data_IF_269008753095
#
_entry.id   IF_269008753095
#
_cell.length_a   1.000
_cell.length_b   1.000
_cell.length_c   1.000
_cell.angle_alpha   90.00
_cell.angle_beta   90.00
_cell.angle_gamma   90.00
#
_symmetry.space_group_name_H-M   'P 1'
#
loop_
_entity.id
_entity.type
_entity.pdbx_description
1 polymer ?
#
# COMPACT_ATOMS: atom_id res chain seq x y z
N UNK A 1 -61.06 18.32 13.62
CA UNK A 1 -60.65 17.36 13.29
C UNK A 1 -59.67 17.38 12.78
N UNK A 2 -58.30 18.09 12.30
CA UNK A 2 -57.48 18.62 11.15
C UNK A 2 -56.43 17.11 11.77
N UNK A 3 -56.97 16.07 10.52
CA UNK A 3 -55.46 14.96 10.69
C UNK A 3 -54.13 15.72 9.38
N UNK A 4 -52.95 15.57 10.47
CA UNK A 4 -51.66 15.74 9.91
C UNK A 4 -51.15 14.93 9.44
N UNK A 5 -51.31 14.83 8.20
CA UNK A 5 -50.55 13.61 7.37
C UNK A 5 -49.03 13.62 7.71
N UNK A 6 -48.54 13.03 8.91
CA UNK A 6 -46.79 13.17 8.27
C UNK A 6 -46.71 12.22 7.17
N UNK A 7 -46.13 13.37 6.56
CA UNK A 7 -45.04 12.71 5.42
C UNK A 7 -43.80 12.16 6.22
N UNK A 8 -44.16 10.66 5.49
CA UNK A 8 -42.51 10.10 6.30
C UNK A 8 -41.63 9.96 5.15
N UNK A 9 -40.56 10.14 6.09
CA UNK A 9 -38.99 10.74 5.02
C UNK A 9 -38.68 9.47 4.30
N UNK A 10 -38.32 10.41 3.09
CA UNK A 10 -38.15 9.57 1.91
C UNK A 10 -36.99 8.50 2.58
N UNK A 11 -36.96 6.80 2.41
CA UNK A 11 -35.65 6.64 1.98
C UNK A 11 -34.45 6.98 1.67
N UNK A 12 -33.45 7.12 2.36
CA UNK A 12 -31.96 7.60 1.86
C UNK A 12 -31.85 6.42 1.35
N UNK A 13 -31.26 6.58 -0.36
CA UNK A 13 -31.47 5.36 -1.23
C UNK A 13 -29.84 4.98 -1.02
N UNK A 14 -29.86 3.90 -0.24
CA UNK A 14 -28.78 3.02 -0.56
C UNK A 14 -28.32 2.79 -1.38
N UNK A 15 -27.03 3.16 -1.97
CA UNK A 15 -25.72 3.12 -2.52
C UNK A 15 -25.77 1.42 -2.83
N UNK A 16 -26.58 1.12 -3.93
CA UNK A 16 -26.10 -0.79 -4.44
C UNK A 16 -24.48 -0.43 -4.70
N UNK A 17 -24.21 -2.14 -4.39
CA UNK A 17 -22.75 -2.86 -4.67
C UNK A 17 -22.12 -2.51 -6.27
N UNK A 18 -23.38 -2.24 -6.67
CA UNK A 18 -22.62 -1.51 -8.43
C UNK A 18 -21.75 -0.67 -8.38
N UNK A 19 -21.56 0.28 -7.49
CA UNK A 19 -20.94 1.57 -7.71
C UNK A 19 -19.57 2.11 -6.91
N UNK A 20 -19.04 0.79 -6.23
CA UNK A 20 -17.94 0.66 -5.68
C UNK A 20 -16.74 1.31 -6.38
N UNK A 21 -16.32 0.95 -7.66
CA UNK A 21 -15.20 1.90 -8.68
C UNK A 21 -15.57 2.77 -8.89
N UNK A 22 -17.01 3.44 -9.05
CA UNK A 22 -17.33 4.65 -9.74
C UNK A 22 -16.91 5.64 -8.71
N UNK A 23 -17.29 5.51 -7.39
CA UNK A 23 -17.37 6.00 -5.88
C UNK A 23 -16.23 6.59 -6.00
N UNK A 24 -14.97 5.62 -6.06
CA UNK A 24 -13.98 5.30 -5.82
C UNK A 24 -13.50 6.64 -6.50
N UNK A 25 -13.61 6.13 -8.00
CA UNK A 25 -12.72 7.01 -8.99
C UNK A 25 -13.53 8.47 -9.18
N UNK A 26 -14.74 9.07 -8.90
CA UNK A 26 -15.59 10.14 -8.63
C UNK A 26 -14.83 10.99 -7.31
N UNK A 27 -14.28 10.65 -6.38
CA UNK A 27 -13.24 11.08 -5.25
C UNK A 27 -12.20 11.25 -5.36
N UNK A 28 -11.61 10.23 -5.98
CA UNK A 28 -10.25 10.45 -6.62
C UNK A 28 -9.84 11.67 -7.92
N UNK A 29 -10.58 12.06 -8.85
CA UNK A 29 -11.10 13.28 -9.66
C UNK A 29 -11.36 14.12 -8.98
N UNK A 30 -12.32 14.79 -8.38
CA UNK A 30 -12.79 15.38 -7.36
C UNK A 30 -11.92 16.37 -6.57
N UNK A 31 -10.77 15.32 -6.00
CA UNK A 31 -9.88 16.38 -4.66
C UNK A 31 -9.25 16.83 -4.93
N UNK A 32 -9.11 17.85 -3.98
CA UNK A 32 -8.20 19.61 -5.03
C UNK A 32 -7.02 19.79 -3.20
N UNK A 33 -5.99 19.99 -3.80
CA UNK A 33 -5.48 20.31 -2.45
C UNK A 33 -6.05 21.29 -1.61
N UNK A 34 -6.97 22.25 -1.54
CA UNK A 34 -7.85 23.06 -0.72
C UNK A 34 -8.73 22.38 0.02
N UNK A 35 -8.78 20.90 -0.28
CA UNK A 35 -9.79 19.93 0.84
C UNK A 35 -8.77 18.93 1.67
N UNK A 36 -7.38 18.84 1.39
CA UNK A 36 -6.96 18.79 2.79
C UNK A 36 -6.78 19.19 3.65
N UNK A 37 -6.78 18.87 4.92
CA UNK A 37 -6.91 19.77 5.82
C UNK A 37 -5.03 19.84 6.93
N UNK A 38 -4.95 20.74 7.45
CA UNK A 38 -3.45 21.18 7.42
C UNK A 38 -2.76 19.71 8.33
N UNK A 39 -2.96 18.78 9.32
CA UNK A 39 -2.38 17.89 9.65
C UNK A 39 -2.45 16.38 8.54
N UNK A 40 -3.63 16.55 7.51
CA UNK A 40 -3.30 15.28 6.31
C UNK A 40 -1.99 15.72 5.77
N UNK A 41 -1.70 17.63 5.38
CA UNK A 41 -1.11 17.92 4.51
C UNK A 41 0.08 17.94 5.08
N UNK A 42 0.44 17.73 6.92
CA UNK A 42 1.69 17.44 7.80
C UNK A 42 1.93 15.99 7.37
N UNK A 43 0.92 15.24 7.40
CA UNK A 43 1.39 13.65 7.24
C UNK A 43 1.79 13.13 5.92
N UNK A 44 1.14 13.35 4.85
CA UNK A 44 2.00 13.25 3.66
C UNK A 44 3.20 14.01 3.77
N UNK A 45 3.74 14.78 4.47
CA UNK A 45 5.55 15.03 4.49
C UNK A 45 5.95 14.06 5.30
N UNK A 46 4.73 13.96 6.13
CA UNK A 46 5.98 12.68 7.05
C UNK A 46 5.77 11.29 6.56
N UNK A 47 5.08 10.72 5.75
CA UNK A 47 5.24 9.57 5.07
C UNK A 47 6.33 9.92 3.94
N UNK A 48 6.23 10.81 3.12
CA UNK A 48 7.58 11.02 2.49
C UNK A 48 9.01 11.10 2.92
N UNK A 49 9.31 11.61 3.85
CA UNK A 49 10.20 11.70 4.92
C UNK A 49 10.69 10.04 4.99
N UNK A 50 9.49 9.67 5.87
CA UNK A 50 9.84 8.55 6.23
C UNK A 50 10.26 7.54 4.96
N UNK A 51 9.57 7.42 4.17
CA UNK A 51 9.90 7.10 2.94
C UNK A 51 10.75 6.91 2.61
N UNK A 52 11.68 8.13 2.77
CA UNK A 52 13.18 8.76 1.94
C UNK A 52 13.95 7.43 3.04
N UNK A 53 13.92 7.76 4.55
CA UNK A 53 14.74 7.07 5.10
C UNK A 53 14.82 5.53 5.04
N UNK A 54 13.69 4.96 4.77
CA UNK A 54 13.67 3.31 5.00
C UNK A 54 14.58 3.10 3.20
N UNK A 55 13.92 3.78 2.15
CA UNK A 55 14.64 3.41 1.11
C UNK A 55 15.99 3.76 0.96
N UNK A 56 16.55 4.83 1.31
CA UNK A 56 17.84 5.24 1.48
C UNK A 56 18.67 3.74 1.96
N UNK A 57 18.23 3.19 3.23
CA UNK A 57 18.72 2.09 4.34
C UNK A 57 18.53 0.89 3.65
N UNK A 58 17.29 0.59 2.24
CA UNK A 58 17.31 -0.45 1.78
C UNK A 58 17.98 -0.22 0.71
N UNK A 59 18.31 0.71 0.02
CA UNK A 59 18.75 0.84 -1.33
C UNK A 59 20.32 0.16 -1.38
N UNK A 60 21.10 -0.64 -0.70
CA UNK A 60 22.12 -0.92 -0.64
C UNK A 60 21.56 -3.06 -0.45
N UNK A 61 20.73 -3.02 -0.19
CA UNK A 61 20.12 -4.91 -0.47
C UNK A 61 20.21 -5.47 -1.65
N UNK A 62 20.32 -6.46 -1.46
CA UNK A 62 20.19 -6.98 -2.63
C UNK A 62 20.27 -7.30 -4.04
N UNK A 63 18.79 -7.38 -3.53
CA UNK A 63 17.47 -7.53 -4.56
C UNK A 63 17.39 -6.38 -5.45
N UNK A 64 18.14 -5.08 -5.09
CA UNK A 64 18.09 -3.51 -5.25
C UNK A 64 19.06 -3.78 -6.52
N UNK A 65 19.89 -3.83 -6.15
CA UNK A 65 20.66 -4.64 -6.93
C UNK A 65 21.05 -5.24 -8.38
N UNK A 66 19.93 -6.57 -8.36
CA UNK A 66 19.28 -7.20 -8.98
C UNK A 66 18.42 -6.62 -9.78
N UNK A 67 17.38 -6.23 -9.56
CA UNK A 67 16.50 -5.10 -10.38
C UNK A 67 17.23 -4.07 -11.37
N UNK A 68 18.33 -3.35 -10.16
CA UNK A 68 18.90 -2.48 -11.09
C UNK A 68 19.69 -2.90 -12.45
N UNK A 69 20.75 -3.90 -11.98
CA UNK A 69 21.11 -4.42 -13.23
C UNK A 69 19.89 -5.34 -14.03
N UNK A 70 19.32 -5.55 -14.06
CA UNK A 70 18.11 -5.93 -14.92
C UNK A 70 17.68 -4.49 -15.74
N UNK A 71 17.49 -3.37 -15.19
CA UNK A 71 17.28 -2.29 -15.55
C UNK A 71 17.60 -1.46 -16.54
N UNK A 72 19.29 -1.80 -16.42
CA UNK A 72 20.26 -1.46 -17.23
C UNK A 72 20.26 -2.50 -18.29
N UNK A 73 20.28 -3.63 -18.25
CA UNK A 73 20.03 -4.53 -19.59
C UNK A 73 19.16 -4.12 -20.42
N UNK A 74 17.12 -3.91 -20.14
CA UNK A 74 16.64 -3.34 -20.36
C UNK A 74 16.59 -2.11 -21.38
N UNK A 75 17.63 -1.02 -20.65
CA UNK A 75 17.53 -0.13 -21.36
C UNK A 75 16.20 0.86 -21.04
N UNK A 76 15.89 1.99 -21.81
CA UNK A 76 14.94 2.73 -21.79
C UNK A 76 15.23 4.13 -21.54
N UNK A 77 14.36 5.30 -22.05
CA UNK A 77 14.65 7.04 -21.76
C UNK A 77 14.84 7.14 -20.16
N UNK A 78 15.78 7.95 -19.59
CA UNK A 78 16.07 8.60 -18.22
C UNK A 78 14.75 9.14 -17.93
N UNK A 79 13.84 8.80 -17.40
CA UNK A 79 12.79 9.62 -16.44
C UNK A 79 12.33 9.58 -15.38
N UNK A 80 12.48 8.76 -14.68
CA UNK A 80 12.51 9.01 -13.09
C UNK A 80 13.79 8.54 -12.53
N UNK A 81 14.58 8.97 -11.40
CA UNK A 81 15.34 8.86 -10.45
C UNK A 81 15.37 7.35 -10.18
N UNK A 82 16.64 6.55 -9.61
CA UNK A 82 16.43 4.79 -8.57
C UNK A 82 17.20 5.91 -7.32
N UNK A 83 16.73 5.68 -5.86
CA UNK A 83 17.13 6.27 -4.81
C UNK A 83 17.76 5.62 -4.62
N UNK A 84 18.88 6.11 -3.95
CA UNK A 84 19.91 5.99 -3.61
C UNK A 84 21.12 5.06 -4.70
N UNK A 85 20.55 5.37 -5.57
CA UNK A 85 22.03 5.03 -6.95
C UNK A 85 22.03 6.32 -7.90
N UNK A 86 23.30 6.13 -8.30
CA UNK A 86 24.09 7.25 -9.48
C UNK A 86 22.90 7.25 -10.69
N UNK A 87 21.51 6.60 -10.78
CA UNK A 87 21.08 6.22 -11.99
C UNK A 87 19.47 6.79 -12.00
N UNK A 88 19.15 7.17 -13.22
CA UNK A 88 18.00 7.27 -13.86
C UNK A 88 17.83 5.98 -14.70
N UNK A 89 16.60 6.19 -14.93
CA UNK A 89 15.88 5.02 -16.05
C UNK A 89 14.22 5.26 -16.38
N UNK A 90 13.61 4.74 -17.30
CA UNK A 90 12.36 4.85 -17.06
C UNK A 90 11.17 5.03 -16.11
N UNK A 91 10.50 5.15 -16.02
CA UNK A 91 9.06 6.00 -14.79
C UNK A 91 8.55 4.39 -14.21
N UNK A 92 8.72 3.18 -15.09
CA UNK A 92 8.12 1.83 -14.72
C UNK A 92 9.57 1.65 -14.23
N UNK A 93 10.10 1.70 -14.72
CA UNK A 93 12.11 0.61 -13.96
C UNK A 93 12.52 1.49 -12.27
N UNK A 94 12.19 2.59 -12.47
CA UNK A 94 12.29 3.29 -10.93
C UNK A 94 11.22 3.29 -10.04
N UNK A 95 10.07 3.38 -10.00
CA UNK A 95 8.63 2.95 -9.85
C UNK A 95 8.83 1.26 -8.72
N UNK A 96 9.63 0.41 -9.85
CA UNK A 96 9.79 -0.97 -9.52
C UNK A 96 10.98 -1.26 -8.52
N UNK A 97 12.12 -0.21 -8.48
CA UNK A 97 13.00 -0.78 -7.51
C UNK A 97 13.13 -0.13 -6.88
N UNK A 98 12.73 1.48 -6.75
CA UNK A 98 12.41 2.22 -5.53
C UNK A 98 11.29 1.56 -4.27
N UNK A 99 10.30 0.98 -5.12
CA UNK A 99 9.09 0.38 -4.00
C UNK A 99 9.58 -0.75 -3.37
N UNK A 100 10.62 -1.60 -4.34
CA UNK A 100 11.29 -2.44 -3.70
C UNK A 100 12.35 -2.29 -2.75
N UNK A 101 12.84 -1.28 -2.78
CA UNK A 101 14.21 -0.92 -1.76
C UNK A 101 13.68 -0.35 -0.65
N UNK A 102 12.26 0.60 -0.42
CA UNK A 102 11.32 0.70 0.71
C UNK A 102 10.99 0.03 1.27
N UNK A 103 10.60 -1.16 0.94
CA UNK A 103 10.02 -2.36 1.29
C UNK A 103 11.24 -3.32 1.57
N UNK A 104 12.13 -3.33 1.29
CA UNK A 104 13.35 -3.91 1.41
C UNK A 104 13.83 -4.29 3.29
N UNK A 105 13.85 -3.78 3.87
CA UNK A 105 13.78 -3.55 5.13
C UNK A 105 12.65 -4.05 6.40
N UNK A 106 11.47 -4.05 5.52
CA UNK A 106 10.44 -4.10 6.65
C UNK A 106 9.78 -2.93 7.54
N UNK A 107 11.04 -1.70 7.67
CA UNK A 107 10.89 -0.88 8.25
C UNK A 107 10.00 0.59 7.95
N UNK A 108 9.20 0.58 6.85
CA UNK A 108 8.05 1.09 6.26
C UNK A 108 6.72 1.15 7.10
N UNK A 109 6.16 2.01 6.70
CA UNK A 109 4.98 2.15 7.46
C UNK A 109 3.79 1.50 7.17
N UNK A 110 2.61 1.19 8.05
CA UNK A 110 1.46 0.31 8.35
C UNK A 110 0.14 1.42 8.25
N UNK A 111 -0.99 0.97 7.33
CA UNK A 111 -2.22 1.45 7.89
C UNK A 111 -3.32 -0.40 8.34
N UNK A 112 -3.66 -0.54 9.50
CA UNK A 112 -4.63 -1.37 9.18
C UNK A 112 -6.14 -1.80 8.30
N UNK A 113 -6.53 -0.17 8.41
CA UNK A 113 -7.58 -0.33 7.18
C UNK A 113 -7.31 -0.92 6.22
N UNK A 114 -6.20 -1.39 5.39
CA UNK A 114 -5.82 -2.10 4.39
C UNK A 114 -5.06 -3.65 5.28
N UNK A 115 -4.52 -3.64 6.20
CA UNK A 115 -3.27 -4.37 6.97
C UNK A 115 -2.37 -4.44 5.81
N UNK A 116 -1.86 -3.77 5.72
CA UNK A 116 -0.84 -3.28 4.37
C UNK A 116 -0.07 -2.06 4.55
N UNK A 117 0.96 -1.85 3.36
CA UNK A 117 2.11 -0.85 3.45
C UNK A 117 1.83 0.54 2.81
N UNK A 118 1.00 1.51 2.42
CA UNK A 118 0.83 1.93 1.55
C UNK A 118 2.28 3.13 1.23
N UNK A 119 2.76 3.66 2.01
CA UNK A 119 3.78 4.29 1.68
C UNK A 119 5.04 3.69 0.24
N UNK A 120 5.08 2.66 0.49
CA UNK A 120 5.61 2.11 -0.41
C UNK A 120 5.46 1.60 -1.74
N UNK A 121 4.52 1.37 -1.82
CA UNK A 121 3.91 1.69 -2.91
C UNK A 121 3.61 2.89 -3.95
N UNK A 122 2.56 3.73 -2.89
CA UNK A 122 2.16 4.88 -3.78
C UNK A 122 3.36 6.23 -3.95
N UNK A 123 4.39 6.06 -3.18
CA UNK A 123 5.60 6.89 -3.26
C UNK A 123 6.03 6.95 -4.44
N UNK A 124 6.89 5.79 -4.84
CA UNK A 124 8.01 5.34 -5.93
C UNK A 124 6.96 5.61 -7.45
N UNK A 125 5.54 4.93 -7.01
CA UNK A 125 5.02 5.23 -8.35
C UNK A 125 4.51 7.01 -8.77
N UNK A 126 4.23 7.92 -7.53
CA UNK A 126 4.35 9.06 -7.66
C UNK A 126 5.25 10.33 -8.04
N UNK A 127 6.54 9.62 -7.73
CA UNK A 127 7.47 10.16 -7.50
C UNK A 127 8.48 10.09 -9.32
N UNK A 128 7.97 8.82 -9.62
CA UNK A 128 8.17 8.55 -10.71
C UNK A 128 7.64 8.96 -12.04
N UNK A 129 6.50 9.36 -11.81
CA UNK A 129 5.49 10.16 -12.77
C UNK A 129 5.30 11.93 -12.51
N UNK A 130 5.65 12.04 -11.43
CA UNK A 130 5.62 13.58 -10.68
C UNK A 130 7.22 14.08 -11.61
N UNK A 131 8.41 13.38 -11.44
CA UNK A 131 9.30 14.00 -12.09
C UNK A 131 9.88 14.24 -13.38
N UNK A 132 9.23 12.82 -14.02
CA UNK A 132 8.96 12.99 -15.49
C UNK A 132 7.88 13.77 -16.15
N UNK A 133 7.16 14.74 -15.27
CA UNK A 133 6.20 15.58 -15.48
C UNK A 133 6.24 16.90 -15.23
N UNK A 134 7.38 17.01 -14.44
CA UNK A 134 7.35 18.48 -13.56
C UNK A 134 6.37 18.38 -12.97
N UNK A 135 5.49 18.05 -11.91
CA UNK A 135 4.79 18.40 -11.01
C UNK A 135 4.85 18.75 -9.80
N UNK A 136 3.71 19.56 -9.18
CA UNK A 136 4.66 20.28 -7.99
C UNK A 136 4.30 19.70 -6.76
N UNK A 137 4.51 19.91 -5.83
CA UNK A 137 4.59 19.66 -4.00
C UNK A 137 3.22 19.08 -4.06
N UNK A 138 2.11 20.23 -4.66
CA UNK A 138 0.67 20.36 -4.41
C UNK A 138 -0.11 19.10 -5.03
N UNK A 139 0.29 18.95 -6.19
CA UNK A 139 0.11 18.14 -7.16
C UNK A 139 0.19 16.53 -6.38
N UNK A 140 1.80 16.49 -5.83
CA UNK A 140 2.15 15.25 -5.40
C UNK A 140 1.16 15.20 -4.02
N UNK A 141 0.67 15.83 -3.27
CA UNK A 141 0.71 15.71 -1.64
C UNK A 141 -1.11 15.40 -2.49
N UNK A 142 -1.76 15.82 -2.74
CA UNK A 142 -3.28 16.01 -3.14
C UNK A 142 -3.15 14.12 -4.19
N UNK A 143 -2.33 13.93 -4.79
CA UNK A 143 -2.13 12.56 -5.44
C UNK A 143 -1.99 11.71 -4.54
N UNK A 144 -1.13 11.89 -3.35
CA UNK A 144 -1.21 10.63 -2.65
C UNK A 144 -2.16 10.59 -1.04
N UNK A 145 -2.67 11.78 -1.60
CA UNK A 145 -3.98 11.78 -0.41
C UNK A 145 -5.17 10.73 -1.30
N UNK A 146 -4.98 11.41 -2.06
CA UNK A 146 -6.29 10.39 -3.03
C UNK A 146 -6.68 8.44 -3.45
N UNK A 147 -4.49 8.45 -3.54
CA UNK A 147 -4.55 7.05 -3.73
C UNK A 147 -4.79 6.41 -2.43
N UNK A 148 -4.01 6.95 -1.02
CA UNK A 148 -3.85 6.71 -0.08
C UNK A 148 -5.32 5.96 0.66
N UNK A 149 -6.01 6.90 0.22
CA UNK A 149 -7.77 6.72 0.91
C UNK A 149 -8.56 5.70 0.04
N UNK A 150 -8.28 5.82 -1.42
CA UNK A 150 -8.47 4.79 -2.00
C UNK A 150 -8.39 3.54 -1.84
N UNK A 151 -6.81 2.99 -1.54
CA UNK A 151 -6.21 2.20 -0.71
C UNK A 151 -6.72 1.45 0.59
N UNK A 152 -7.00 2.54 1.44
CA UNK A 152 -7.73 2.34 2.80
C UNK A 152 -9.13 1.87 2.82
N UNK A 153 -10.13 2.49 2.10
CA UNK A 153 -10.93 2.15 1.83
C UNK A 153 -11.23 0.66 1.43
N UNK A 154 -10.65 0.44 0.16
CA UNK A 154 -10.73 -1.20 -0.57
C UNK A 154 -10.03 -2.06 0.59
N UNK A 155 -9.25 -2.14 1.03
CA UNK A 155 -9.04 -2.62 2.54
C UNK A 155 -10.48 -2.36 2.99
N UNK A 156 -11.05 -1.68 3.96
CA UNK A 156 -12.50 -1.73 4.92
C UNK A 156 -13.64 -2.61 4.20
N UNK A 157 -13.66 -2.01 2.72
CA UNK A 157 -14.58 -3.32 1.90
C UNK A 157 -14.12 -4.36 1.62
N UNK A 158 -12.77 -5.21 1.42
CA UNK A 158 -12.83 -6.41 1.35
C UNK A 158 -12.22 -6.81 2.68
N UNK A 159 -12.26 -6.06 3.99
CA UNK A 159 -12.27 -6.92 4.98
C UNK A 159 -10.60 -7.88 5.23
N UNK A 160 -10.69 -8.64 6.43
CA UNK A 160 -9.35 -9.35 6.20
C UNK A 160 -10.02 -10.87 4.92
N UNK A 161 -10.56 -10.56 4.16
CA UNK A 161 -10.67 -11.86 3.81
C UNK A 161 -9.95 -11.98 2.49
N UNK A 162 -9.55 -10.67 1.81
CA UNK A 162 -7.75 -11.29 0.89
C UNK A 162 -6.88 -11.62 2.06
N UNK A 163 -6.49 -10.94 3.02
CA UNK A 163 -5.10 -11.49 3.55
C UNK A 163 -5.42 -12.61 4.45
N UNK A 164 -6.06 -13.34 4.38
CA UNK A 164 -6.68 -14.59 5.31
C UNK A 164 -6.34 -15.92 4.19
N UNK A 165 -6.77 -15.21 3.08
CA UNK A 165 -6.58 -16.30 1.75
C UNK A 165 -5.58 -16.77 0.94
N UNK A 166 -4.62 -16.01 2.15
CA UNK A 166 -2.92 -15.83 1.75
C UNK A 166 -2.38 -14.52 0.31
N UNK A 167 -3.37 -13.72 0.01
CA UNK A 167 -2.88 -12.51 -0.73
C UNK A 167 -2.00 -11.48 0.36
N UNK A 168 -0.89 -11.00 -0.13
CA UNK A 168 0.08 -9.32 0.35
C UNK A 168 -1.17 -8.42 -0.08
N UNK A 169 -1.87 -7.76 0.92
CA UNK A 169 -2.86 -6.46 0.89
C UNK A 169 -1.97 -5.78 -0.17
N UNK A 170 -0.71 -5.48 0.84
CA UNK A 170 0.25 -4.51 0.13
C UNK A 170 0.45 -4.23 -1.23
N UNK A 171 0.54 -5.69 -2.15
CA UNK A 171 0.56 -5.79 -3.41
C UNK A 171 -1.10 -5.76 -3.94
N UNK A 172 -2.02 -6.29 -3.50
CA UNK A 172 -2.77 -6.21 -4.18
C UNK A 172 -3.86 -5.09 -4.43
N UNK A 173 -4.32 -4.41 -3.18
CA UNK A 173 -4.68 -3.54 -2.93
C UNK A 173 -3.74 -1.90 -3.30
N UNK A 174 -2.34 -2.42 -2.83
CA UNK A 174 -1.72 -1.04 -3.05
C UNK A 174 -1.43 -1.04 -4.72
N UNK A 175 -2.04 -1.83 -5.65
CA UNK A 175 -1.81 -1.56 -6.64
C UNK A 175 -3.08 -0.70 -7.49
N UNK A 176 -4.12 -0.69 -6.83
CA UNK A 176 -5.16 0.09 -6.84
C UNK A 176 -4.97 1.63 -6.66
N UNK A 177 -3.95 1.52 -5.14
CA UNK A 177 -4.02 2.69 -4.40
C UNK A 177 -2.80 3.31 -5.65
N UNK A 178 -1.89 2.77 -5.84
CA UNK A 178 -1.15 3.49 -7.08
C UNK A 178 -1.84 3.63 -8.35
N UNK A 179 -2.49 3.13 -9.06
CA UNK A 179 -3.40 3.70 -9.94
C UNK A 179 -4.52 4.88 -9.79
N UNK A 180 -5.09 4.84 -8.19
CA UNK A 180 -5.54 6.09 -8.06
C UNK A 180 -4.89 7.25 -7.92
N UNK A 181 -3.82 7.10 -7.35
CA UNK A 181 -2.72 8.21 -6.76
C UNK A 181 -2.29 8.77 -8.47
N UNK A 182 -1.45 7.91 -9.23
CA UNK A 182 -1.11 8.18 -10.44
C UNK A 182 -2.01 8.98 -11.34
N UNK A 183 -3.42 8.78 -11.41
CA UNK A 183 -4.61 8.67 -11.88
C UNK A 183 -5.07 10.25 -11.75
N UNK A 184 -5.19 10.75 -10.45
CA UNK A 184 -5.37 12.25 -9.66
C UNK A 184 -3.80 13.28 -10.40
N UNK A 185 -2.55 12.24 -10.45
CA UNK A 185 -1.76 13.60 -10.57
C UNK A 185 -2.10 13.54 -12.21
N UNK A 186 -2.22 12.47 -13.40
CA UNK A 186 -2.28 12.84 -14.54
C UNK A 186 -3.77 13.76 -14.22
N UNK A 187 -4.48 13.84 -13.58
CA UNK A 187 -5.79 14.75 -13.66
C UNK A 187 -6.98 13.87 -14.61
N UNK A 188 -6.83 12.95 -14.54
CA UNK A 188 -7.89 11.95 -15.03
C UNK A 188 -9.29 12.02 -14.49
N UNK A 189 -10.24 12.37 -15.24
CA UNK A 189 -11.89 12.83 -15.08
C UNK A 189 -12.26 11.25 -14.62
N UNK A 190 -13.12 10.76 -13.99
CA UNK A 190 -14.10 10.07 -12.73
C UNK A 190 -14.04 8.73 -13.77
N UNK A 191 -14.55 8.48 -14.81
CA UNK A 191 -14.50 7.30 -16.21
C UNK A 191 -13.42 6.87 -16.86
N UNK A 192 -12.02 7.79 -16.55
CA UNK A 192 -10.64 7.11 -16.98
C UNK A 192 -10.17 6.94 -15.89
N UNK A 193 -10.39 7.26 -14.33
CA UNK A 193 -10.35 7.00 -13.04
C UNK A 193 -10.94 5.54 -13.26
N UNK A 194 -11.69 4.70 -13.16
CA UNK A 194 -12.42 3.79 -13.29
C UNK A 194 -11.78 2.52 -13.84
N UNK A 195 -11.70 3.50 -15.38
CA UNK A 195 -10.76 2.80 -15.79
C UNK A 195 -9.46 2.17 -15.47
N UNK A 196 -8.82 3.24 -14.91
CA UNK A 196 -7.08 3.04 -14.29
C UNK A 196 -7.54 1.81 -13.30
N UNK A 197 -8.07 2.25 -12.31
CA UNK A 197 -8.86 1.16 -11.53
C UNK A 197 -8.95 -0.30 -11.92
N UNK A 198 -9.50 -0.27 -13.00
CA UNK A 198 -10.11 -1.78 -13.70
C UNK A 198 -8.87 -2.41 -14.42
N UNK A 199 -8.06 -1.38 -15.05
CA UNK A 199 -6.67 -2.34 -15.40
C UNK A 199 -6.13 -2.48 -14.49
N UNK A 200 -5.75 -1.76 -13.21
CA UNK A 200 -4.92 -2.00 -12.02
C UNK A 200 -5.71 -3.21 -11.63
N UNK A 201 -7.09 -3.55 -11.84
CA UNK A 201 -7.65 -4.63 -10.51
C UNK A 201 -7.02 -5.98 -11.17
N UNK A 202 -6.68 -6.43 -12.70
CA UNK A 202 -6.31 -7.17 -13.32
C UNK A 202 -4.95 -7.60 -13.21
N UNK A 203 -3.85 -6.98 -12.46
CA UNK A 203 -2.57 -7.01 -12.13
C UNK A 203 -2.34 -6.84 -10.96
N UNK A 204 -3.63 -6.92 -10.11
CA UNK A 204 -3.17 -6.91 -8.41
C UNK A 204 -2.62 -8.17 -8.13
N UNK A 205 -1.58 -8.36 -8.29
CA UNK A 205 -1.40 -10.08 -7.36
C UNK A 205 -0.08 -10.11 -6.46
N UNK A 206 -0.21 -11.14 -5.40
CA UNK A 206 0.88 -11.07 -4.81
C UNK A 206 0.27 -12.42 -3.21
N UNK A 207 1.60 -13.26 -3.43
CA UNK A 207 1.16 -14.37 -2.25
C UNK A 207 2.47 -13.96 -0.86
N UNK A 208 1.07 -13.97 0.06
CA UNK A 208 2.09 -14.15 1.75
C UNK A 208 3.06 -15.30 1.39
N UNK A 209 2.87 -16.59 1.18
CA UNK A 209 3.92 -17.68 1.40
C UNK A 209 5.42 -16.96 0.80
N UNK A 210 5.51 -15.87 0.10
CA UNK A 210 6.95 -15.26 -0.28
C UNK A 210 7.41 -14.31 1.18
N UNK A 211 6.54 -14.41 2.01
CA UNK A 211 7.48 -13.77 2.95
C UNK A 211 8.69 -14.27 3.78
N UNK A 212 9.67 -13.56 4.22
CA UNK A 212 10.95 -13.88 4.15
C UNK A 212 12.02 -14.19 3.36
N UNK A 213 11.59 -13.91 1.94
CA UNK A 213 12.20 -13.53 1.13
C UNK A 213 12.29 -12.23 0.19
N UNK A 214 13.07 -12.28 -0.94
CA UNK A 214 13.11 -11.08 -1.79
C UNK A 214 11.69 -10.68 -2.59
N UNK A 215 11.30 -11.96 -2.26
CA UNK A 215 9.56 -12.03 -3.21
C UNK A 215 8.76 -10.67 -2.23
N UNK A 216 9.08 -10.59 -1.08
CA UNK A 216 8.20 -9.47 -0.61
C UNK A 216 8.09 -8.38 -0.45
N UNK A 217 9.75 -7.93 -0.68
CA UNK A 217 9.98 -6.39 -1.08
C UNK A 217 9.41 -6.04 -2.80
N UNK A 218 9.78 -7.38 -3.46
CA UNK A 218 9.04 -6.98 -4.98
C UNK A 218 7.94 -6.66 -4.93
N UNK A 219 6.72 -7.60 -4.41
CA UNK A 219 5.76 -7.04 -4.33
C UNK A 219 5.41 -5.73 -4.56
N UNK A 220 6.10 -4.62 -3.35
CA UNK A 220 5.89 -3.32 -3.34
C UNK A 220 6.17 -2.40 -4.70
N UNK A 221 7.44 -2.90 -5.02
CA UNK A 221 7.58 -2.51 -6.30
C UNK A 221 6.89 -2.79 -7.29
N UNK A 222 6.42 -4.28 -7.24
CA UNK A 222 5.67 -4.66 -8.52
C UNK A 222 3.98 -3.65 -8.59
N UNK A 223 3.81 -3.48 -7.24
CA UNK A 223 2.30 -3.07 -7.13
C UNK A 223 2.70 -1.24 -7.83
N UNK A 224 3.94 -0.90 -7.54
CA UNK A 224 4.05 0.74 -7.62
C UNK A 224 3.95 0.61 -9.23
N UNK A 225 5.00 -0.26 -9.51
CA UNK A 225 5.03 0.16 -11.47
C UNK A 225 3.47 -0.44 -12.55
N UNK A 226 2.69 -1.14 -11.68
CA UNK A 226 1.92 -1.80 -12.55
C UNK A 226 0.58 -0.66 -12.28
N UNK A 227 0.86 -0.06 -11.05
CA UNK A 227 -0.49 1.36 -10.90
C UNK A 227 -0.10 2.31 -11.48
N UNK A 228 1.45 2.51 -11.66
CA UNK A 228 1.52 3.58 -12.28
C UNK A 228 0.81 3.14 -14.19
N UNK A 229 1.37 2.27 -14.36
CA UNK A 229 1.04 1.68 -15.60
C UNK A 229 -0.75 1.27 -16.13
N UNK A 230 -1.43 1.17 -14.78
CA UNK A 230 -2.68 1.32 -15.43
C UNK A 230 -2.82 2.67 -15.04
N UNK A 231 -3.02 3.96 -14.25
CA UNK A 231 -3.26 5.26 -15.08
C UNK A 231 -2.61 6.14 -16.36
N UNK A 232 -1.41 5.48 -16.41
CA UNK A 232 -1.04 5.79 -17.52
C UNK A 232 -1.36 5.15 -18.94
N UNK A 233 -1.90 3.60 -19.30
CA UNK A 233 -2.77 3.38 -20.39
C UNK A 233 -4.50 3.52 -20.29
N UNK A 234 -4.96 4.04 -18.47
CA UNK A 234 -6.44 4.69 -19.04
C UNK A 234 -5.96 6.07 -19.59
N UNK A 235 -4.95 7.12 -19.46
CA UNK A 235 -4.81 8.16 -19.25
C UNK A 235 -4.48 8.15 -21.35
N UNK A 236 -4.44 7.09 -22.16
CA UNK A 236 -4.42 6.97 -23.17
C UNK A 236 -5.42 6.44 -24.26
N UNK A 237 -6.57 6.35 -23.26
CA UNK A 237 -7.58 5.99 -24.23
C UNK A 237 -7.69 4.03 -24.09
N UNK A 238 -7.01 3.31 -23.29
CA UNK A 238 -7.28 1.77 -23.36
C UNK A 238 -8.09 1.52 -22.13
N UNK A 239 -8.96 0.61 -22.92
CA UNK A 239 -10.45 0.29 -22.14
C UNK A 239 -10.23 -0.52 -21.05
N UNK A 240 -10.96 -0.59 -19.85
CA UNK A 240 -11.36 -1.60 -18.87
C UNK A 240 -12.88 -1.94 -18.52
N UNK A 241 -13.27 -3.15 -17.33
CA UNK A 241 -14.24 -2.86 -17.06
C UNK A 241 -14.65 -1.67 -15.91
N UNK A 242 -15.86 -1.19 -16.17
CA UNK A 242 -16.20 0.43 -14.96
C UNK A 242 -16.45 -0.03 -14.04
N UNK A 243 -16.34 -1.65 -13.29
CA UNK A 243 -16.86 -2.19 -11.84
C UNK A 243 -15.81 -3.22 -11.41
N UNK A 244 -14.73 -3.88 -12.42
CA UNK A 244 -14.17 -4.39 -12.05
C UNK A 244 -13.42 -4.88 -10.30
N UNK A 245 -13.71 -4.29 -9.70
CA UNK A 245 -13.34 -4.32 -8.03
C UNK A 245 -14.51 -5.27 -7.82
N UNK A 246 -15.98 -5.10 -8.27
CA UNK A 246 -17.01 -5.51 -7.21
C UNK A 246 -17.80 -6.58 -8.59
N UNK A 247 -17.47 -6.41 -9.65
CA UNK A 247 -18.40 -7.31 -10.55
C UNK A 247 -17.98 -8.87 -10.04
N UNK A 248 -19.38 -9.80 -10.23
CA UNK A 248 -19.13 -10.78 -10.48
C UNK A 248 -17.80 -11.56 -11.56
N UNK A 249 -16.49 -12.54 -10.49
CA UNK A 249 -15.28 -13.03 -10.85
C UNK A 249 -14.55 -11.60 -10.76
N UNK A 250 -15.05 -10.46 -10.07
CA UNK A 250 -14.08 -9.65 -9.97
C UNK A 250 -13.06 -9.32 -8.78
N UNK A 251 -12.19 -8.58 -8.82
CA UNK A 251 -11.07 -8.38 -7.25
C UNK A 251 -11.58 -8.60 -5.94
N UNK A 252 -12.33 -8.41 -5.77
CA UNK A 252 -13.44 -8.76 -4.55
C UNK A 252 -13.44 -10.21 -4.58
N UNK A 253 -14.99 -10.75 -5.46
CA UNK A 253 -14.59 -12.10 -5.58
C UNK A 253 -13.61 -12.83 -5.42
N UNK A 254 -12.68 -13.09 -6.16
CA UNK A 254 -11.45 -13.52 -6.82
C UNK A 254 -10.33 -13.39 -5.79
N UNK A 255 -10.31 -12.82 -4.94
CA UNK A 255 -9.01 -12.36 -3.71
C UNK A 255 -9.78 -12.72 -2.30
N UNK A 256 -11.05 -12.33 -2.31
CA UNK A 256 -11.91 -12.39 -1.12
C UNK A 256 -13.00 -13.79 -0.86
N UNK A 257 -12.92 -14.27 -1.78
CA UNK A 257 -14.42 -15.34 -2.40
C UNK A 257 -15.69 -14.24 -2.25
N UNK A 258 -16.84 -15.16 -2.50
CA UNK A 258 -18.29 -14.72 -2.83
C UNK A 258 -18.59 -14.23 -1.48
N UNK A 259 -18.53 -14.92 -0.29
CA UNK A 259 -19.18 -14.17 1.08
C UNK A 259 -18.40 -12.88 1.26
N UNK A 260 -17.27 -12.69 0.98
CA UNK A 260 -16.65 -11.68 0.65
C UNK A 260 -17.05 -10.47 -0.19
N UNK A 261 -17.46 -10.51 -1.05
CA UNK A 261 -18.35 -9.87 -2.19
C UNK A 261 -19.78 -9.34 -0.99
N UNK A 262 -20.36 -10.46 -0.33
CA UNK A 262 -21.69 -10.14 0.00
C UNK A 262 -21.59 -9.29 1.19
N UNK A 263 -20.59 -9.50 2.07
CA UNK A 263 -20.26 -8.58 3.23
C UNK A 263 -20.00 -7.19 2.64
N UNK A 264 -18.90 -6.71 2.16
CA UNK A 264 -18.68 -5.19 0.99
C UNK A 264 -20.28 -5.08 0.97
N UNK A 265 -21.31 -5.70 0.36
CA UNK A 265 -22.77 -5.07 0.51
C UNK A 265 -23.43 -5.00 1.04
N UNK A 266 -22.63 -5.12 2.39
CA UNK A 266 -23.56 -5.13 3.87
C UNK A 266 -23.30 -3.96 5.01
N UNK A 267 -21.65 -3.73 4.60
CA UNK A 267 -21.47 -2.52 5.08
C UNK A 267 -22.25 -1.54 5.08
N UNK A 268 -22.97 -0.51 5.65
CA UNK A 268 -23.61 0.35 5.00
C UNK A 268 -22.49 1.74 4.73
N UNK A 269 -23.18 2.05 3.67
CA UNK A 269 -22.63 3.12 3.03
C UNK A 269 -21.34 4.03 3.41
N UNK A 270 -20.19 3.80 2.43
CA UNK A 270 -18.94 4.91 2.65
C UNK A 270 -19.18 6.33 2.77
N UNK A 271 -18.84 6.87 3.34
CA UNK A 271 -19.19 8.18 3.99
C UNK A 271 -19.15 9.06 2.66
N UNK A 272 -20.57 9.68 2.17
CA UNK A 272 -20.91 10.08 1.19
C UNK A 272 -20.35 11.67 1.07
N UNK A 273 -19.89 12.16 -0.18
CA UNK A 273 -19.59 13.77 -0.41
C UNK A 273 -21.06 14.71 0.85
N UNK A 274 -21.96 14.21 0.76
CA UNK A 274 -23.06 14.55 1.49
C UNK A 274 -23.09 14.39 3.30
N UNK A 275 -22.24 13.68 3.12
CA UNK A 275 -21.82 13.55 5.00
C UNK A 275 -20.46 14.50 5.27
N UNK A 276 -20.63 15.78 5.42
CA UNK A 276 -19.85 16.50 6.01
C UNK A 276 -18.69 16.44 7.28
N UNK A 277 -19.13 15.45 7.91
CA UNK A 277 -18.89 14.86 9.38
C UNK A 277 -17.32 13.99 9.47
N UNK A 278 -16.49 13.72 8.86
CA UNK A 278 -15.58 12.31 9.17
C UNK A 278 -14.56 13.32 8.52
N UNK A 279 -13.94 13.83 8.73
CA UNK A 279 -12.45 14.95 7.52
C UNK A 279 -11.74 13.75 7.48
N UNK A 280 -11.26 13.68 6.58
CA UNK A 280 -10.15 12.86 5.97
C UNK A 280 -9.26 12.43 6.83
N UNK A 281 -8.83 11.80 7.35
CA UNK A 281 -7.57 11.58 8.79
C UNK A 281 -6.33 9.92 7.92
N UNK A 282 -5.39 10.25 7.47
CA UNK A 282 -4.11 9.61 7.07
C UNK A 282 -4.08 8.69 8.68
N UNK A 283 -4.18 7.61 8.70
CA UNK A 283 -3.78 6.74 10.11
C UNK A 283 -2.75 5.71 9.60
N UNK A 284 -1.56 6.72 10.00
CA UNK A 284 0.25 5.63 9.67
C UNK A 284 0.57 5.55 10.99
N UNK A 285 1.03 4.32 10.85
CA UNK A 285 2.13 3.55 11.99
C UNK A 285 3.33 3.14 11.22
N UNK A 286 4.00 3.21 12.39
CA UNK A 286 5.39 2.30 12.01
C UNK A 286 5.05 1.02 12.22
N UNK A 287 5.85 0.30 11.10
CA UNK A 287 6.21 -1.35 11.23
C UNK A 287 6.72 -1.92 12.35
N UNK A 288 5.95 -2.39 13.63
CA UNK A 288 7.02 -2.46 14.42
C UNK A 288 7.94 -3.56 14.43
N UNK A 289 9.32 -3.49 14.16
CA UNK A 289 10.46 -4.32 13.87
C UNK A 289 10.19 -4.97 15.13
N UNK A 290 10.39 -6.35 14.77
CA UNK A 290 11.04 -7.39 16.40
C UNK A 290 12.43 -6.15 17.03
N UNK A 291 13.28 -6.01 15.99
CA UNK A 291 14.29 -5.36 16.76
C UNK A 291 14.58 -3.69 17.71
N UNK A 292 13.02 -3.69 17.75
CA UNK A 292 12.85 -2.71 18.53
C UNK A 292 12.33 -3.16 20.03
N UNK A 293 12.28 -4.25 20.69
CA UNK A 293 12.41 -4.99 22.07
C UNK A 293 13.57 -4.22 22.61
N UNK A 294 13.45 -3.01 23.13
CA UNK A 294 14.42 -2.03 23.77
C UNK A 294 13.50 -2.79 25.12
N UNK A 295 14.85 -3.24 25.66
CA UNK A 295 14.34 -3.26 27.26
C UNK A 295 14.60 -1.85 27.87
N UNK A 296 13.49 -1.80 28.65
CA UNK A 296 13.22 -0.69 29.30
C UNK A 296 14.37 0.05 30.78
N UNK A 297 15.52 -0.79 30.26
CA UNK A 297 16.97 0.08 31.11
C UNK A 297 18.31 0.11 30.20
N UNK A 298 18.67 1.46 30.08
CA UNK A 298 20.03 1.49 29.47
C UNK A 298 20.51 2.63 30.77
N UNK A 299 21.54 1.50 31.58
CA UNK A 299 22.59 2.24 32.16
C UNK A 299 23.45 1.47 31.40
N UNK A 300 24.04 3.04 31.02
CA UNK A 300 25.04 3.27 30.50
C UNK A 300 26.83 2.44 31.07
N UNK A 301 27.12 1.19 30.80
CA UNK A 301 28.48 0.48 31.10
C UNK A 301 29.08 0.13 30.71
N UNK A 302 30.42 0.32 29.54
CA UNK A 302 31.42 -0.19 28.44
C UNK A 302 32.02 -1.54 29.54
N UNK A 303 33.14 -2.12 29.15
CA UNK A 303 32.74 -3.72 29.11
C UNK A 303 33.77 -4.25 29.61
N UNK A 304 33.64 -5.09 30.63
CA UNK A 304 34.50 -6.33 30.83
C UNK A 304 33.91 -7.27 30.57
N UNK A 305 35.38 -8.31 29.73
CA UNK A 305 35.22 -9.27 29.21
C UNK A 305 34.47 -10.35 30.50
N UNK A 306 33.70 -11.41 30.35
CA UNK A 306 33.86 -13.08 29.66
C UNK A 306 33.01 -13.80 29.56
N UNK A 307 33.05 -14.79 28.94
CA UNK A 307 32.26 -16.21 28.30
C UNK A 307 31.17 -16.61 29.29
N UNK A 308 29.87 -17.52 28.36
CA UNK A 308 29.39 -18.61 28.85
C UNK A 308 28.31 -18.05 29.92
N UNK A 309 27.30 -18.25 29.49
CA UNK A 309 26.00 -18.54 30.28
C UNK A 309 24.72 -18.14 29.60
N UNK A 310 24.08 -19.15 28.12
CA UNK A 310 22.64 -19.56 27.85
C UNK A 310 21.70 -19.25 28.95
N UNK A 311 21.22 -18.57 28.47
CA UNK A 311 19.53 -18.83 29.15
C UNK A 311 18.03 -18.35 28.17
N UNK A 312 17.70 -19.63 28.35
CA UNK A 312 16.80 -20.13 27.24
C UNK A 312 15.98 -18.96 27.77
N UNK A 313 15.46 -17.88 26.76
CA UNK A 313 14.24 -16.82 27.35
C UNK A 313 13.18 -17.51 26.23
N UNK A 314 11.96 -17.85 26.64
CA UNK A 314 10.72 -18.64 26.63
C UNK A 314 10.00 -17.20 26.20
N UNK A 315 9.25 -16.52 24.55
CA UNK A 315 8.80 -15.58 24.39
C UNK A 315 6.92 -15.83 24.61
N UNK A 316 6.33 -15.77 25.40
CA UNK A 316 4.86 -16.06 25.23
C UNK A 316 4.00 -15.04 24.65
N UNK A 317 3.55 -15.39 23.28
CA UNK A 317 2.60 -14.34 22.73
C UNK A 317 1.24 -14.70 23.12
N UNK A 318 0.25 -13.71 23.94
CA UNK A 318 -1.33 -14.57 23.57
C UNK A 318 -2.08 -14.43 22.23
N UNK A 319 -1.07 -14.20 21.08
CA UNK A 319 -1.82 -13.95 19.48
C UNK A 319 -1.45 -15.54 19.03
N UNK A 320 -2.65 -15.90 18.69
CA UNK A 320 -2.36 -17.44 18.21
C UNK A 320 -0.91 -16.85 16.52
N UNK A 321 0.02 -18.09 16.55
CA UNK A 321 0.72 -17.61 16.09
C UNK A 321 0.69 -18.37 14.73
N UNK A 322 1.11 -16.58 13.51
CA UNK A 322 0.90 -16.50 12.25
C UNK A 322 1.91 -17.35 11.53
N UNK A 323 2.38 -18.41 11.96
CA UNK A 323 3.45 -19.45 11.48
C UNK A 323 3.08 -20.85 11.76
N UNK A 324 1.97 -21.32 11.86
CA UNK A 324 2.01 -22.82 12.43
C UNK A 324 1.96 -23.59 10.89
N UNK A 325 2.60 -23.33 10.23
CA UNK A 325 2.21 -23.77 8.77
C UNK A 325 3.51 -23.23 7.58
N UNK A 326 4.42 -23.36 7.93
CA UNK A 326 6.05 -22.86 6.95
C UNK A 326 7.08 -24.24 7.55
N UNK A 327 7.08 -24.78 6.45
CA UNK A 327 7.92 -25.46 6.82
C UNK A 327 9.75 -24.84 7.32
N UNK A 328 10.58 -25.09 7.81
CA UNK A 328 11.95 -24.47 8.34
C UNK A 328 12.52 -23.92 6.98
N UNK A 329 12.44 -22.86 6.64
CA UNK A 329 13.82 -22.56 5.94
C UNK A 329 14.64 -22.27 6.53
N UNK A 330 15.90 -22.56 6.47
CA UNK A 330 17.16 -22.69 6.99
C UNK A 330 17.45 -20.70 6.57
N UNK A 331 17.50 -20.45 7.48
CA UNK A 331 18.14 -18.65 6.95
C UNK A 331 19.27 -18.48 6.72
N UNK A 332 19.56 -18.03 5.29
CA UNK A 332 20.86 -18.02 5.00
C UNK A 332 20.92 -16.59 4.28
N UNK A 333 19.54 -15.19 4.51
CA UNK A 333 19.32 -14.05 4.04
C UNK A 333 18.72 -13.05 4.64
N UNK A 334 19.19 -11.83 4.67
CA UNK A 334 18.09 -10.94 5.23
C UNK A 334 17.39 -10.65 5.68
N UNK A 335 16.29 -10.76 4.58
CA UNK A 335 14.79 -11.05 4.85
C UNK A 335 14.05 -12.14 5.74
N UNK A 336 14.86 -13.48 5.54
CA UNK A 336 14.08 -14.46 6.54
C UNK A 336 13.96 -14.02 7.70
N UNK A 337 15.39 -13.23 8.30
CA UNK A 337 16.03 -12.58 9.79
C UNK A 337 14.74 -11.83 10.48
N UNK A 338 14.28 -10.68 9.59
CA UNK A 338 13.28 -9.82 9.56
C UNK A 338 11.51 -10.13 9.80
N UNK A 339 11.32 -11.67 9.32
CA UNK A 339 10.25 -12.69 10.07
C UNK A 339 9.93 -13.05 10.55
N UNK A 340 11.60 -13.92 11.70
CA UNK A 340 11.48 -15.01 12.47
C UNK A 340 11.65 -14.54 13.83
N UNK A 341 10.66 -14.85 14.67
CA UNK A 341 10.77 -14.23 15.87
C UNK A 341 11.79 -15.19 16.99
N UNK A 342 11.94 -16.09 16.80
CA UNK A 342 13.34 -17.18 17.43
C UNK A 342 14.30 -17.01 16.84
N UNK A 343 15.15 -16.52 15.95
CA UNK A 343 16.18 -15.96 15.61
C UNK A 343 16.68 -14.74 16.18
N UNK A 344 15.51 -13.52 16.22
CA UNK A 344 16.02 -12.51 16.62
C UNK A 344 16.47 -12.84 18.33
N UNK A 345 16.21 -13.52 18.90
CA UNK A 345 16.79 -13.97 20.33
C UNK A 345 18.34 -14.56 20.05
N UNK A 346 19.12 -15.11 19.14
CA UNK A 346 19.91 -15.35 19.53
C UNK A 346 21.09 -14.72 18.91
N UNK A 347 20.81 -13.07 17.98
CA UNK A 347 21.39 -12.28 17.70
C UNK A 347 22.29 -11.01 18.56
N UNK A 348 21.42 -11.56 19.54
CA UNK A 348 22.33 -10.60 20.78
C UNK A 348 23.28 -11.09 21.46
#
# INVERSE_FOLDING_TARGET
MSMTTTRKPAPSSAIQIADITRELAARCADLCYTDLPEDVRLRVRQCLLDWIGVTLAGACEPLVHMLAEEAREQGGYAQATVVGHAMTTSSRQAALINGSASHALDYDDVNMACTGHPSVVLIPALLALAESRGASGRDFMTAFAAGYETMCQLGLVCGDAQYSNGFHTTATLGTLGAAAACARLLQLDADDTATALGIASTMAAGLKSMFGTMCKPLHAGRASADGLQAAQLAARGFTSRADAIECPQGLIATHGGTASLGAACRRPSWPHAASPAVPMRLNVRKASSPRTVVPRRWELRWPRRTAAGICATTCSSSTPPVMAHMPPLRPRATCACNTHCGLMTCAA
#
